data_IF_759409686670
#
_entry.id   IF_759409686670
#
_cell.length_a   1.000
_cell.length_b   1.000
_cell.length_c   1.000
_cell.angle_alpha   90.00
_cell.angle_beta   90.00
_cell.angle_gamma   90.00
#
_symmetry.space_group_name_H-M   'P 1'
#
loop_
_entity.id
_entity.type
_entity.pdbx_description
1 polymer ?
#
# COMPACT_ATOMS: atom_id res chain seq x y z
N UNK A 1 7.63 -16.45 6.79
CA UNK A 1 6.44 -16.75 5.43
C UNK A 1 7.47 -15.61 4.48
N UNK A 2 7.72 -15.88 3.37
CA UNK A 2 8.31 -14.70 2.56
C UNK A 2 7.54 -14.53 1.79
N UNK A 3 7.25 -13.06 1.83
CA UNK A 3 5.97 -12.52 1.15
C UNK A 3 6.72 -12.73 -0.44
N UNK A 4 5.83 -13.15 -0.95
CA UNK A 4 5.49 -13.40 -2.14
C UNK A 4 4.90 -12.68 -3.69
N UNK A 5 5.10 -11.73 -4.16
CA UNK A 5 5.07 -10.58 -4.86
C UNK A 5 4.11 -10.74 -6.01
N UNK A 6 3.61 -10.29 -6.63
CA UNK A 6 3.10 -10.70 -7.84
C UNK A 6 3.85 -10.33 -8.95
N UNK A 7 4.85 -11.06 -9.59
CA UNK A 7 6.00 -10.61 -10.39
C UNK A 7 5.46 -9.98 -11.97
N UNK A 8 6.03 -9.35 -12.52
CA UNK A 8 6.18 -8.78 -14.07
C UNK A 8 5.32 -9.93 -14.89
N UNK A 9 4.51 -9.96 -15.94
CA UNK A 9 3.73 -11.20 -16.49
C UNK A 9 2.94 -11.55 -15.70
N UNK A 10 2.95 -11.57 -14.91
CA UNK A 10 1.98 -13.24 -13.76
C UNK A 10 0.71 -12.48 -13.46
N UNK A 11 -0.48 -12.70 -13.63
CA UNK A 11 -1.87 -12.66 -12.67
C UNK A 11 -2.16 -13.70 -11.80
N UNK A 12 -3.20 -13.11 -10.77
CA UNK A 12 -3.35 -13.41 -10.01
C UNK A 12 -4.22 -13.79 -9.91
N UNK A 13 -4.96 -15.01 -8.90
CA UNK A 13 -6.82 -15.52 -9.12
C UNK A 13 -6.81 -15.36 -8.07
N UNK A 14 -7.87 -15.01 -7.10
CA UNK A 14 -8.69 -15.94 -5.91
C UNK A 14 -9.32 -17.09 -6.11
N UNK A 15 -9.93 -17.74 -5.22
CA UNK A 15 -10.33 -18.94 -4.77
C UNK A 15 -11.44 -19.02 -5.56
N UNK A 16 -12.71 -17.60 -5.68
CA UNK A 16 -13.68 -18.11 -5.93
C UNK A 16 -13.76 -17.48 -7.52
N UNK A 17 -12.59 -16.94 -8.11
CA UNK A 17 -12.17 -16.88 -9.50
C UNK A 17 -12.13 -18.57 -10.45
N UNK A 18 -11.15 -19.13 -9.30
CA UNK A 18 -10.49 -20.52 -9.73
C UNK A 18 -12.06 -21.06 -9.52
N UNK A 19 -13.06 -21.58 -8.41
CA UNK A 19 -14.23 -22.00 -8.53
C UNK A 19 -15.15 -21.91 -9.60
N UNK A 20 -15.29 -20.66 -9.92
CA UNK A 20 -15.98 -19.55 -10.90
C UNK A 20 -15.49 -20.37 -12.25
N UNK A 21 -14.10 -20.61 -13.16
CA UNK A 21 -13.21 -21.34 -14.09
C UNK A 21 -14.10 -22.55 -14.31
N UNK A 22 -13.53 -22.93 -12.57
CA UNK A 22 -14.07 -24.83 -12.89
C UNK A 22 -15.39 -24.90 -12.89
N UNK A 23 -16.28 -24.16 -12.77
CA UNK A 23 -18.26 -24.74 -12.76
C UNK A 23 -18.01 -25.11 -11.20
N UNK A 24 -17.52 -24.70 -10.33
CA UNK A 24 -18.18 -25.78 -9.19
C UNK A 24 -18.11 -24.33 -7.92
N UNK A 25 -18.49 -24.37 -6.85
CA UNK A 25 -18.24 -23.97 -5.47
C UNK A 25 -16.94 -23.87 -5.31
N UNK A 26 -16.82 -23.28 -4.06
CA UNK A 26 -15.10 -22.81 -3.47
C UNK A 26 -15.40 -23.59 -2.71
N UNK A 27 -16.36 -23.79 -1.98
CA UNK A 27 -16.67 -25.33 -0.97
C UNK A 27 -15.98 -26.83 -1.55
N UNK A 28 -16.62 -26.70 -2.47
CA UNK A 28 -16.47 -28.00 -3.72
C UNK A 28 -15.10 -28.03 -3.73
N UNK A 29 -14.01 -27.32 -3.79
CA UNK A 29 -13.00 -27.17 -3.98
C UNK A 29 -12.09 -27.34 -3.13
N UNK A 30 -12.45 -26.75 -1.97
CA UNK A 30 -11.68 -26.70 -0.58
C UNK A 30 -11.58 -27.92 0.18
N UNK A 31 -12.79 -28.79 0.28
CA UNK A 31 -13.07 -30.13 0.81
C UNK A 31 -12.05 -30.85 0.11
N UNK A 32 -11.70 -31.10 -1.23
CA UNK A 32 -11.43 -31.93 -2.02
C UNK A 32 -9.46 -31.39 -1.90
N UNK A 33 -8.89 -30.55 -1.13
CA UNK A 33 -7.86 -29.62 -0.74
C UNK A 33 -7.08 -29.32 -2.67
N UNK A 34 -8.05 -28.70 -3.38
CA UNK A 34 -7.64 -28.73 -4.78
C UNK A 34 -6.78 -27.62 -4.65
N UNK A 35 -6.57 -26.70 -3.78
CA UNK A 35 -5.38 -25.67 -3.62
C UNK A 35 -4.32 -26.15 -2.62
N UNK A 36 -4.39 -27.12 -2.17
CA UNK A 36 -3.34 -27.26 -1.30
C UNK A 36 -1.83 -27.80 -2.72
N UNK A 37 -2.28 -27.84 -3.75
CA UNK A 37 -1.04 -28.01 -4.92
C UNK A 37 -0.41 -26.66 -5.56
N UNK A 38 -1.53 -25.64 -4.88
CA UNK A 38 -1.00 -24.12 -6.19
C UNK A 38 -0.31 -23.38 -4.86
N UNK A 39 0.62 -22.69 -5.76
CA UNK A 39 1.91 -21.97 -5.33
C UNK A 39 0.61 -20.73 -4.49
N UNK A 40 1.23 -20.33 -3.12
CA UNK A 40 0.36 -19.07 -2.75
C UNK A 40 1.67 -17.73 -3.39
N UNK A 41 0.83 -17.03 -4.48
CA UNK A 41 1.34 -15.86 -5.04
C UNK A 41 1.25 -14.69 -3.94
N UNK A 42 0.05 -15.04 -3.13
CA UNK A 42 -0.25 -13.72 -2.02
C UNK A 42 -1.16 -14.45 -0.58
N UNK A 43 -0.76 -14.41 0.52
CA UNK A 43 -1.22 -14.51 1.40
C UNK A 43 -0.98 -14.37 2.69
N UNK A 44 -1.53 -13.90 4.20
CA UNK A 44 -2.88 -14.45 4.31
C UNK A 44 -3.05 -14.28 5.74
N UNK A 45 -3.51 -12.51 6.13
CA UNK A 45 -3.49 -12.44 7.23
C UNK A 45 -5.07 -10.82 6.79
N UNK A 46 -5.90 -12.18 6.97
CA UNK A 46 -7.64 -10.84 6.65
C UNK A 46 -7.49 -10.41 5.29
N UNK A 47 -6.72 -10.78 4.59
CA UNK A 47 -6.80 -11.08 2.96
C UNK A 47 -7.02 -12.11 2.57
N UNK A 48 -8.03 -11.89 1.32
CA UNK A 48 -7.74 -12.82 -0.35
C UNK A 48 -6.56 -13.48 0.03
N UNK A 49 -6.30 -14.72 -0.26
CA UNK A 49 -5.20 -15.80 -0.79
C UNK A 49 -5.42 -15.43 -2.50
N UNK A 50 -4.37 -15.18 -2.78
CA UNK A 50 -4.45 -15.19 -4.58
C UNK A 50 -3.09 -16.29 -5.05
N UNK A 51 -3.50 -16.83 -5.87
CA UNK A 51 -2.92 -17.94 -6.63
C UNK A 51 -2.14 -17.24 -8.18
N UNK A 52 -1.80 -18.35 -8.42
CA UNK A 52 -1.18 -18.06 -9.44
C UNK A 52 -2.05 -18.46 -10.92
N UNK A 53 -2.25 -17.68 -11.79
CA UNK A 53 -3.31 -17.87 -13.06
C UNK A 53 -3.40 -19.00 -13.94
N UNK A 54 -2.04 -19.17 -13.73
CA UNK A 54 -1.44 -20.05 -14.94
C UNK A 54 -1.51 -21.69 -14.25
N UNK A 55 -1.05 -21.79 -12.74
CA UNK A 55 -1.47 -22.76 -12.26
C UNK A 55 -2.85 -22.98 -12.08
N UNK A 56 -3.70 -22.30 -11.59
CA UNK A 56 -5.14 -22.54 -11.36
C UNK A 56 -5.63 -22.67 -12.85
N UNK A 57 -5.41 -22.42 -14.08
CA UNK A 57 -5.91 -22.82 -15.28
C UNK A 57 -5.53 -24.43 -15.75
N UNK A 58 -4.36 -24.77 -15.16
CA UNK A 58 -3.89 -26.36 -15.48
C UNK A 58 -4.67 -27.22 -14.26
N UNK A 59 -4.62 -26.68 -12.70
CA UNK A 59 -5.36 -27.09 -12.47
C UNK A 59 -7.21 -27.33 -12.61
N UNK A 60 -8.13 -26.42 -13.30
CA UNK A 60 -8.97 -26.94 -13.46
C UNK A 60 -9.08 -27.50 -14.61
N UNK A 61 -8.30 -27.48 -15.42
CA UNK A 61 -8.38 -28.42 -16.30
C UNK A 61 -8.51 -30.12 -16.11
N UNK A 62 -7.58 -30.38 -14.65
CA UNK A 62 -7.21 -31.41 -14.45
C UNK A 62 -8.58 -31.83 -13.37
N UNK A 63 -9.21 -30.79 -13.37
CA UNK A 63 -10.07 -31.71 -12.70
C UNK A 63 -11.71 -31.22 -12.97
N UNK A 64 -11.44 -31.36 -14.60
CA UNK A 64 -12.08 -31.52 -16.03
C UNK A 64 -12.21 -33.27 -16.40
N UNK A 65 -10.80 -33.74 -15.79
CA UNK A 65 -10.26 -35.27 -16.11
C UNK A 65 -11.55 -36.50 -16.02
N UNK A 66 -11.77 -37.20 -17.05
CA UNK A 66 -12.53 -38.48 -17.22
C UNK A 66 -11.50 -39.29 -16.20
N UNK A 67 -12.02 -40.48 -15.61
CA UNK A 67 -11.11 -41.28 -15.06
C UNK A 67 -10.39 -42.44 -16.16
N UNK A 68 -9.24 -41.97 -15.76
CA UNK A 68 -8.07 -42.47 -16.63
C UNK A 68 -7.49 -41.83 -17.89
N UNK A 69 -7.65 -40.67 -17.07
CA UNK A 69 -6.71 -39.51 -18.43
C UNK A 69 -5.67 -39.29 -17.25
N UNK A 70 -4.70 -38.91 -17.25
CA UNK A 70 -3.65 -38.43 -16.43
C UNK A 70 -3.70 -36.99 -16.40
N UNK A 71 -3.62 -36.49 -15.34
CA UNK A 71 -3.44 -35.04 -14.86
C UNK A 71 -1.68 -34.10 -15.55
N UNK A 72 -2.26 -33.37 -16.16
CA UNK A 72 -1.28 -32.30 -16.42
C UNK A 72 -0.10 -31.87 -15.27
N UNK A 73 1.05 -31.86 -15.08
CA UNK A 73 1.86 -31.14 -14.03
C UNK A 73 1.67 -29.89 -13.95
N UNK A 74 1.37 -29.26 -12.70
CA UNK A 74 1.25 -27.82 -12.83
C UNK A 74 2.29 -27.20 -12.37
N UNK A 75 2.46 -26.53 -13.69
CA UNK A 75 3.82 -25.65 -13.63
C UNK A 75 4.52 -24.97 -12.25
N UNK A 76 5.66 -25.01 -12.42
CA UNK A 76 6.18 -24.50 -11.03
C UNK A 76 6.18 -22.86 -11.37
N UNK A 77 6.17 -21.77 -10.15
CA UNK A 77 6.51 -21.02 -10.23
C UNK A 77 7.76 -20.22 -11.25
N UNK A 78 7.96 -19.69 -12.35
CA UNK A 78 9.56 -19.90 -12.07
C UNK A 78 9.85 -18.26 -11.23
N UNK A 79 11.30 -18.47 -10.60
CA UNK A 79 11.96 -17.63 -10.17
C UNK A 79 12.99 -16.66 -11.25
N UNK A 80 12.59 -15.45 -11.54
CA UNK A 80 13.79 -15.03 -12.21
C UNK A 80 14.99 -14.70 -11.48
N UNK A 81 14.82 -14.78 -10.29
CA UNK A 81 16.75 -15.13 -9.75
C UNK A 81 17.52 -15.85 -10.23
N UNK A 82 16.97 -17.27 -11.01
CA UNK A 82 17.81 -18.40 -11.31
C UNK A 82 18.12 -17.88 -13.28
N UNK A 83 17.27 -17.07 -13.62
CA UNK A 83 17.23 -17.24 -15.10
C UNK A 83 18.76 -16.56 -16.02
N UNK A 84 19.45 -16.74 -16.73
CA UNK A 84 20.26 -16.51 -17.53
C UNK A 84 19.48 -14.98 -18.07
N UNK A 85 20.32 -14.15 -18.15
CA UNK A 85 20.39 -13.02 -19.37
C UNK A 85 19.25 -13.12 -20.72
N UNK A 86 19.48 -14.51 -21.25
CA UNK A 86 18.87 -14.70 -22.32
C UNK A 86 17.50 -15.32 -22.18
N UNK A 87 17.39 -16.15 -21.06
CA UNK A 87 16.17 -16.50 -20.18
C UNK A 87 14.99 -15.11 -19.59
N UNK A 88 15.93 -14.29 -18.79
CA UNK A 88 15.01 -13.12 -18.23
C UNK A 88 14.91 -12.22 -19.36
N UNK A 89 15.35 -12.31 -20.16
CA UNK A 89 15.12 -11.63 -21.73
C UNK A 89 13.83 -12.04 -22.54
N UNK A 90 13.99 -13.26 -22.68
CA UNK A 90 12.65 -14.47 -23.08
C UNK A 90 11.35 -14.16 -22.67
N UNK A 91 11.72 -14.22 -21.13
CA UNK A 91 10.42 -14.07 -19.90
C UNK A 91 9.86 -12.56 -20.33
N UNK A 92 10.40 -11.47 -20.22
CA UNK A 92 10.63 -10.23 -20.37
C UNK A 92 9.00 -10.11 -21.38
N UNK A 93 9.95 -10.69 -22.32
CA UNK A 93 8.90 -10.66 -24.15
C UNK A 93 7.99 -11.32 -23.88
N UNK A 94 7.81 -12.07 -23.38
CA UNK A 94 6.59 -12.88 -23.20
C UNK A 94 5.56 -12.39 -22.13
N UNK A 95 6.34 -11.85 -21.16
CA UNK A 95 5.11 -11.23 -20.28
C UNK A 95 4.72 -9.72 -21.03
N UNK A 96 5.39 -9.23 -21.59
CA UNK A 96 4.66 -7.68 -22.26
C UNK A 96 4.02 -8.62 -23.33
N UNK A 97 4.27 -9.26 -24.03
CA UNK A 97 3.19 -9.92 -25.07
C UNK A 97 1.89 -10.63 -24.94
N UNK A 98 1.93 -11.30 -23.59
CA UNK A 98 0.44 -11.66 -22.94
C UNK A 98 -0.06 -10.05 -22.21
N UNK A 99 0.76 -9.83 -21.80
CA UNK A 99 -0.02 -8.10 -21.33
C UNK A 99 -0.74 -7.60 -22.49
N UNK A 100 0.23 -7.40 -23.39
CA UNK A 100 -0.59 -6.46 -24.80
C UNK A 100 -1.59 -7.38 -25.26
N UNK A 101 -1.76 -8.31 -25.44
CA UNK A 101 -3.17 -9.37 -25.12
C UNK A 101 -4.07 -9.17 -24.48
N UNK A 102 -4.08 -8.75 -23.29
CA UNK A 102 -4.59 -8.04 -22.48
C UNK A 102 -4.98 -6.83 -22.64
N UNK A 103 -4.52 -5.89 -23.31
CA UNK A 103 -4.86 -4.85 -23.76
C UNK A 103 -4.38 -3.77 -23.11
N UNK A 104 -2.91 -4.08 -22.31
CA UNK A 104 -1.89 -3.36 -22.00
C UNK A 104 -1.15 -2.47 -22.63
N UNK A 105 -0.88 -1.18 -22.00
CA UNK A 105 0.20 -0.66 -22.95
C UNK A 105 1.32 -0.50 -22.31
N UNK A 106 2.65 -0.76 -22.54
CA UNK A 106 3.80 -0.51 -22.02
C UNK A 106 4.65 0.34 -22.72
N UNK A 107 5.46 0.66 -22.27
CA UNK A 107 6.81 1.99 -22.65
C UNK A 107 7.68 1.57 -23.04
N UNK A 108 8.34 0.23 -22.92
CA UNK A 108 9.32 -0.27 -23.40
C UNK A 108 9.29 -1.25 -24.90
N UNK A 109 10.19 -0.92 -25.40
CA UNK A 109 10.33 -1.79 -27.09
C UNK A 109 11.09 -3.09 -26.89
N UNK A 110 10.92 -3.81 -27.66
CA UNK A 110 11.43 -5.10 -27.89
C UNK A 110 13.29 -4.84 -27.95
N UNK A 111 13.37 -4.13 -28.80
CA UNK A 111 14.90 -3.25 -29.49
C UNK A 111 15.10 -3.07 -27.95
N UNK A 112 14.38 -1.90 -26.91
CA UNK A 112 15.27 -1.79 -25.79
C UNK A 112 15.72 -3.33 -24.96
N UNK A 113 14.83 -3.77 -24.73
CA UNK A 113 15.48 -4.98 -24.33
C UNK A 113 16.16 -5.60 -24.54
N UNK A 114 16.75 -5.96 -26.11
CA UNK A 114 17.90 -5.94 -26.68
C UNK A 114 18.92 -5.74 -26.37
N UNK A 115 19.13 -4.06 -25.70
CA UNK A 115 20.15 -3.15 -25.42
C UNK A 115 20.07 -3.21 -24.15
N UNK A 116 19.08 -3.86 -23.44
CA UNK A 116 19.51 -4.28 -21.62
C UNK A 116 20.77 -5.36 -21.74
N UNK A 117 21.70 -5.30 -20.54
CA UNK A 117 22.13 -6.11 -20.00
C UNK A 117 21.40 -6.91 -18.96
N UNK A 118 21.95 -8.25 -18.13
CA UNK A 118 21.85 -8.69 -17.27
C UNK A 118 20.57 -8.11 -15.87
N UNK A 119 21.77 -7.32 -15.68
CA UNK A 119 21.34 -6.15 -14.44
C UNK A 119 20.32 -5.21 -14.80
N UNK A 120 20.34 -4.66 -15.78
CA UNK A 120 19.20 -3.43 -16.56
C UNK A 120 17.75 -4.58 -16.88
N UNK A 121 18.13 -5.97 -16.94
CA UNK A 121 16.54 -6.95 -17.15
C UNK A 121 16.22 -7.32 -15.78
N UNK A 122 17.43 -7.64 -15.00
CA UNK A 122 16.85 -7.69 -13.66
C UNK A 122 15.97 -6.42 -12.70
N UNK A 123 16.81 -5.03 -12.52
CA UNK A 123 15.96 -3.89 -12.48
C UNK A 123 14.55 -3.43 -13.37
N UNK A 124 14.66 -4.20 -14.41
CA UNK A 124 13.44 -4.16 -14.77
C UNK A 124 12.55 -4.66 -14.65
N UNK A 125 12.83 -6.24 -14.41
CA UNK A 125 11.61 -7.19 -13.64
C UNK A 125 11.23 -6.99 -12.48
N UNK A 126 12.35 -6.37 -11.73
CA UNK A 126 12.09 -5.97 -9.89
C UNK A 126 11.02 -4.82 -10.25
N UNK A 127 11.18 -3.50 -11.13
CA UNK A 127 10.63 -2.23 -10.96
C UNK A 127 9.32 -2.85 -11.72
N UNK A 128 8.75 -3.25 -11.88
CA UNK A 128 7.38 -4.27 -12.75
C UNK A 128 6.67 -4.88 -11.17
N UNK A 129 7.33 -5.01 -10.44
CA UNK A 129 7.03 -6.33 -9.73
C UNK A 129 5.50 -5.35 -9.37
N UNK A 130 4.26 -6.16 -9.10
CA UNK A 130 3.15 -5.40 -8.74
C UNK A 130 3.19 -5.57 -7.28
N UNK A 131 3.14 -4.59 -6.12
CA UNK A 131 3.04 -4.44 -4.93
C UNK A 131 1.75 -3.91 -4.17
N UNK A 132 1.17 -4.77 -3.46
CA UNK A 132 0.30 -4.28 -2.26
C UNK A 132 0.96 -2.80 -1.68
N UNK A 133 -0.66 -2.73 -0.56
CA UNK A 133 -0.13 -1.46 -0.12
C UNK A 133 0.76 -1.47 0.76
N UNK A 134 0.89 -2.76 1.45
CA UNK A 134 2.14 -3.28 2.54
C UNK A 134 3.07 -3.58 2.44
N UNK A 135 3.38 -3.77 0.48
CA UNK A 135 4.42 -4.60 -0.10
C UNK A 135 4.89 -3.32 -0.16
N UNK A 136 4.21 -2.12 -1.10
CA UNK A 136 4.71 -0.70 -1.35
C UNK A 136 5.26 0.07 -0.35
N UNK A 137 4.48 -0.04 1.19
CA UNK A 137 5.48 0.69 1.97
C UNK A 137 6.64 -0.07 1.96
N UNK A 138 6.81 -1.36 1.94
CA UNK A 138 7.92 -1.47 2.60
C UNK A 138 9.01 -1.71 1.37
N UNK A 139 8.61 -1.28 0.23
CA UNK A 139 9.76 -0.80 -0.88
C UNK A 139 10.31 0.73 -0.80
N UNK A 140 9.07 0.86 0.22
CA UNK A 140 10.10 2.91 0.71
C UNK A 140 11.29 2.07 1.33
N UNK A 141 11.99 2.99 1.54
CA UNK A 141 13.92 3.17 1.96
C UNK A 141 12.76 3.36 3.54
N UNK A 142 13.67 2.81 4.42
CA UNK A 142 13.70 2.20 5.89
C UNK A 142 13.19 4.19 6.82
N UNK A 143 13.96 4.56 6.23
CA UNK A 143 14.38 6.11 6.58
C UNK A 143 13.60 7.00 6.20
N UNK A 144 12.86 6.67 5.45
CA UNK A 144 11.58 7.47 4.62
C UNK A 144 10.34 6.73 4.87
N UNK A 145 10.24 5.29 5.11
CA UNK A 145 8.93 4.41 4.96
C UNK A 145 8.08 4.91 6.28
N UNK A 146 6.79 4.78 5.37
CA UNK A 146 5.66 5.63 6.72
C UNK A 146 5.19 4.31 7.53
N UNK A 147 4.48 4.46 8.73
CA UNK A 147 3.82 3.62 9.25
C UNK A 147 2.92 3.48 8.58
N UNK A 148 2.08 1.97 8.94
CA UNK A 148 1.27 0.80 8.11
C UNK A 148 -0.04 2.41 8.62
N UNK A 149 -0.69 3.22 9.44
CA UNK A 149 -1.49 3.60 9.72
C UNK A 149 -1.34 5.29 8.62
N UNK A 150 -0.31 5.48 8.43
CA UNK A 150 -0.11 6.57 7.20
C UNK A 150 0.20 6.36 6.20
N UNK A 151 0.32 5.08 5.69
CA UNK A 151 0.19 4.25 4.45
C UNK A 151 -1.02 4.58 3.86
N UNK A 152 -2.01 4.01 4.99
CA UNK A 152 -3.94 3.71 4.67
C UNK A 152 -3.77 5.24 4.33
N UNK A 153 -3.99 6.04 5.14
CA UNK A 153 -3.88 7.25 5.24
C UNK A 153 -3.94 8.25 4.01
N UNK A 154 -2.75 7.78 3.26
CA UNK A 154 -2.24 8.37 1.99
C UNK A 154 -2.71 7.72 0.67
N UNK A 155 -3.11 6.02 0.73
CA UNK A 155 -4.23 5.45 0.31
C UNK A 155 -5.97 5.82 0.12
N UNK A 156 -5.93 6.21 1.03
CA UNK A 156 -7.49 6.74 1.47
C UNK A 156 -7.53 8.34 1.31
N UNK A 157 -6.46 8.96 0.84
CA UNK A 157 -6.48 10.64 1.11
C UNK A 157 -6.99 11.26 0.13
N UNK A 158 -7.05 12.31 -0.17
CA UNK A 158 -7.67 12.87 -1.21
C UNK A 158 -6.43 14.51 -1.51
N UNK A 159 -5.44 14.23 -0.92
CA UNK A 159 -4.23 15.27 -0.77
C UNK A 159 -3.30 15.59 -1.43
N UNK A 160 -2.21 16.27 -1.97
CA UNK A 160 -1.27 16.30 -2.48
C UNK A 160 -0.17 15.58 -1.93
N UNK A 161 -0.42 14.34 -1.39
CA UNK A 161 0.15 13.24 -0.48
C UNK A 161 -0.54 11.77 -0.74
N UNK A 162 -1.43 11.75 -1.31
CA UNK A 162 -2.38 10.49 -1.38
C UNK A 162 -1.23 9.80 -2.86
N UNK A 163 -1.46 8.37 -2.52
CA UNK A 163 -0.70 7.57 -3.28
C UNK A 163 -1.32 8.09 -4.83
N UNK A 164 -0.23 7.44 -5.74
CA UNK A 164 -0.98 7.50 -7.25
C UNK A 164 -1.77 6.34 -7.37
N UNK A 165 -2.33 6.76 -8.11
CA UNK A 165 -3.52 5.64 -8.90
C UNK A 165 -3.21 4.54 -9.00
N UNK A 166 -3.54 3.03 -8.88
CA UNK A 166 -3.11 2.02 -8.85
C UNK A 166 -3.00 1.35 -10.32
N UNK A 167 -1.85 1.00 -10.47
CA UNK A 167 -1.74 0.63 -12.11
C UNK A 167 -2.32 -0.51 -11.96
N UNK A 168 -2.36 -1.58 -11.31
CA UNK A 168 -3.87 -2.65 -11.89
C UNK A 168 -4.21 -2.82 -9.78
N UNK A 169 -5.60 -3.74 -10.64
CA UNK A 169 -6.45 -3.84 -9.85
C UNK A 169 -6.53 -5.57 -9.98
N UNK A 170 -6.53 -6.28 -8.75
CA UNK A 170 -6.51 -7.83 -8.89
C UNK A 170 -7.50 -8.44 -7.86
N UNK A 171 -8.46 -9.09 -7.89
CA UNK A 171 -9.42 -9.62 -6.89
C UNK A 171 -9.79 -8.49 -6.08
N UNK A 172 -10.49 -7.47 -6.59
CA UNK A 172 -10.65 -5.95 -6.04
C UNK A 172 -9.69 -5.39 -5.00
N UNK A 173 -8.16 -5.84 -5.39
CA UNK A 173 -7.37 -5.23 -4.44
C UNK A 173 -6.49 -4.15 -5.38
N UNK A 174 -6.19 -3.26 -5.21
CA UNK A 174 -5.19 -2.24 -5.71
C UNK A 174 -3.77 -2.56 -5.67
N UNK A 175 -2.84 -2.69 -6.53
CA UNK A 175 -1.83 -2.55 -6.63
C UNK A 175 -0.94 -1.87 -7.30
N UNK A 176 0.08 -1.41 -7.39
CA UNK A 176 1.20 -0.61 -7.53
C UNK A 176 2.25 -1.23 -8.41
N UNK A 177 3.18 -0.89 -9.34
CA UNK A 177 4.32 -1.12 -9.74
C UNK A 177 5.14 -0.68 -8.36
N UNK A 178 6.38 -1.41 -8.08
CA UNK A 178 7.59 -0.77 -7.30
C UNK A 178 7.91 0.29 -7.61
N UNK A 179 7.95 0.84 -9.13
CA UNK A 179 8.38 2.19 -9.77
C UNK A 179 7.95 3.06 -9.47
N UNK A 180 6.72 2.68 -9.43
CA UNK A 180 5.95 3.84 -9.51
C UNK A 180 5.62 4.49 -7.88
N UNK A 181 5.81 3.41 -6.87
CA UNK A 181 5.67 4.01 -5.40
C UNK A 181 7.14 4.01 -5.19
N UNK A 182 8.37 3.99 -5.60
CA UNK A 182 9.63 4.21 -5.40
C UNK A 182 9.67 6.02 -6.14
N UNK A 183 9.00 5.59 -7.46
CA UNK A 183 9.24 7.46 -7.65
C UNK A 183 8.11 8.48 -7.03
N UNK A 184 7.13 7.84 -6.71
CA UNK A 184 5.99 8.84 -5.62
C UNK A 184 6.97 9.39 -4.57
N UNK A 185 7.75 8.41 -4.23
CA UNK A 185 8.10 8.50 -2.70
C UNK A 185 9.14 9.42 -2.92
N UNK A 186 9.92 9.49 -4.02
CA UNK A 186 11.01 10.10 -4.23
C UNK A 186 10.43 12.06 -4.37
N UNK A 187 9.29 11.80 -5.85
CA UNK A 187 9.26 13.51 -5.80
C UNK A 187 7.61 13.69 -5.80
N UNK A 188 7.20 12.94 -5.31
CA UNK A 188 5.34 13.24 -5.38
C UNK A 188 5.17 13.82 -3.31
N UNK A 189 6.35 12.42 -2.66
CA UNK A 189 5.71 12.95 -1.18
C UNK A 189 6.33 13.73 -0.98
N UNK A 190 6.18 14.97 -0.52
CA UNK A 190 6.62 15.81 0.32
C UNK A 190 7.91 15.79 1.99
N UNK A 191 8.54 15.72 1.62
CA UNK A 191 9.79 15.12 2.57
C UNK A 191 8.71 15.64 3.99
N UNK A 192 9.30 15.16 5.34
CA UNK A 192 9.06 15.39 6.90
C UNK A 192 9.87 16.96 6.66
N UNK A 193 8.62 17.79 6.88
CA UNK A 193 9.64 19.64 6.76
C UNK A 193 10.42 20.11 5.65
N UNK A 194 9.32 19.82 4.50
CA UNK A 194 9.69 20.56 3.15
C UNK A 194 7.92 21.98 3.00
N UNK A 195 7.16 21.29 3.92
CA UNK A 195 6.12 22.69 3.96
C UNK A 195 6.43 23.21 5.51
N UNK A 196 6.34 24.95 5.20
CA UNK A 196 6.89 25.81 6.04
C UNK A 196 6.48 25.67 7.79
N UNK A 197 6.93 24.82 8.49
CA UNK A 197 5.80 24.61 9.89
C UNK A 197 6.84 23.76 10.26
N UNK A 198 7.56 23.24 10.44
CA UNK A 198 8.68 22.60 11.35
C UNK A 198 9.54 23.52 12.07
N UNK A 199 9.66 23.54 13.59
CA UNK A 199 10.90 24.29 14.56
C UNK A 199 11.89 23.25 14.18
N UNK A 200 13.02 24.30 13.55
CA UNK A 200 14.28 23.70 13.65
C UNK A 200 14.93 23.42 14.71
N UNK A 201 15.27 22.15 14.42
CA UNK A 201 16.58 21.94 15.46
C UNK A 201 17.59 22.84 16.01
N UNK A 202 17.01 23.16 17.83
CA UNK A 202 17.84 24.16 18.45
C UNK A 202 17.03 25.57 18.82
N UNK A 203 15.61 25.56 18.21
CA UNK A 203 14.79 27.09 18.52
C UNK A 203 14.20 26.23 19.67
N UNK A 204 14.78 27.83 20.96
CA UNK A 204 14.46 27.81 22.51
C UNK A 204 13.13 28.50 22.50
N UNK A 205 12.41 29.04 21.54
CA UNK A 205 11.28 30.15 21.35
C UNK A 205 10.11 29.11 21.52
N UNK A 206 9.20 29.63 22.36
CA UNK A 206 7.68 28.71 22.18
C UNK A 206 7.26 29.10 21.39
N UNK A 207 6.23 28.03 21.18
CA UNK A 207 5.05 27.96 19.82
C UNK A 207 4.87 29.15 19.87
N UNK A 208 4.54 30.11 18.87
CA UNK A 208 3.76 31.43 18.05
C UNK A 208 2.64 30.87 17.24
N UNK A 209 1.38 31.09 18.03
CA UNK A 209 0.77 30.77 16.93
C UNK A 209 0.10 31.78 15.53
N UNK A 210 0.27 31.18 14.26
CA UNK A 210 0.41 31.73 12.75
C UNK A 210 -0.91 32.09 12.10
N UNK A 211 -2.10 31.68 12.75
CA UNK A 211 -3.63 31.43 12.34
C UNK A 211 -4.25 32.51 13.48
N UNK A 212 -5.33 33.48 12.97
CA UNK A 212 -6.03 33.90 13.80
C UNK A 212 -7.03 33.46 14.49
N UNK A 213 -7.24 32.41 14.47
CA UNK A 213 -8.36 30.96 15.25
C UNK A 213 -7.01 30.53 16.16
N UNK A 214 -5.85 30.21 15.76
CA UNK A 214 -4.82 30.22 17.02
C UNK A 214 -4.40 31.33 18.35
N UNK A 215 -4.82 32.37 17.89
CA UNK A 215 -4.42 33.47 18.06
C UNK A 215 -5.42 33.95 19.01
N UNK A 216 -6.74 33.67 19.03
CA UNK A 216 -7.83 33.88 19.39
C UNK A 216 -7.91 32.76 20.79
N UNK A 217 -7.48 31.68 20.45
CA UNK A 217 -7.30 30.08 21.37
C UNK A 217 -6.52 30.70 22.44
N UNK A 218 -5.20 31.32 22.20
CA UNK A 218 -4.07 31.65 23.18
C UNK A 218 -4.28 32.37 24.05
N UNK A 219 -5.15 33.80 23.52
CA UNK A 219 -6.13 34.51 24.56
C UNK A 219 -6.79 33.94 24.95
N UNK A 220 -8.18 32.90 25.15
CA UNK A 220 -8.54 32.65 25.61
C UNK A 220 -8.41 31.80 26.87
N UNK A 221 -6.61 30.91 26.42
CA UNK A 221 -6.56 30.25 26.99
C UNK A 221 -5.79 31.22 28.64
N UNK A 222 -4.61 32.35 28.06
CA UNK A 222 -4.48 33.49 29.19
C UNK A 222 -5.90 33.86 29.88
N UNK A 223 -6.63 34.07 29.28
CA UNK A 223 -7.79 35.01 30.07
C UNK A 223 -8.52 33.66 31.02
N UNK A 224 -8.84 32.63 30.86
CA UNK A 224 -9.02 31.25 31.55
C UNK A 224 -7.95 31.25 33.12
N UNK A 225 -6.72 31.47 32.95
CA UNK A 225 -5.60 31.21 33.86
C UNK A 225 -5.71 32.83 34.46
N UNK A 226 -5.94 34.01 33.81
CA UNK A 226 -6.45 35.00 34.79
C UNK A 226 -7.16 34.86 35.73
N UNK A 227 -8.79 34.81 34.60
CA UNK A 227 -9.93 34.68 35.71
C UNK A 227 -9.78 33.82 37.00
N UNK A 228 -8.87 32.64 36.93
CA UNK A 228 -8.94 31.48 37.92
C UNK A 228 -7.46 32.29 38.93
N UNK A 229 -7.03 32.85 38.79
CA UNK A 229 -5.98 33.80 39.56
C UNK A 229 -6.48 34.63 40.20
N UNK A 230 -7.54 35.50 39.52
CA UNK A 230 -8.03 36.73 40.56
C UNK A 230 -9.00 36.20 41.21
N UNK A 231 -10.00 35.22 40.66
CA UNK A 231 -10.70 34.03 41.91
C UNK A 231 -10.85 32.80 41.63
N UNK A 232 -9.63 32.20 43.00
CA UNK A 232 -9.65 31.07 42.72
C UNK A 232 -10.69 29.68 42.68
N UNK A 233 -11.83 29.82 43.79
CA UNK A 233 -13.25 29.73 43.85
C UNK A 233 -14.15 29.95 42.66
N UNK A 234 -13.89 30.37 41.35
CA UNK A 234 -14.73 30.73 40.34
C UNK A 234 -14.97 29.48 39.81
N UNK A 235 -16.09 28.89 39.33
CA UNK A 235 -15.92 27.74 39.03
C UNK A 235 -15.85 27.47 37.25
N UNK A 236 -15.45 26.16 37.12
CA UNK A 236 -15.37 25.80 35.73
C UNK A 236 -16.28 26.43 34.67
N UNK A 237 -17.48 26.05 35.28
CA UNK A 237 -18.45 26.79 34.29
C UNK A 237 -18.56 28.31 34.39
N UNK A 238 -18.70 29.34 34.84
CA UNK A 238 -18.46 30.41 35.33
C UNK A 238 -17.53 30.76 34.10
N UNK A 239 -16.18 30.41 34.11
CA UNK A 239 -15.12 30.74 33.22
C UNK A 239 -15.53 30.24 31.63
N UNK A 240 -16.31 29.09 31.70
CA UNK A 240 -16.47 28.91 30.40
C UNK A 240 -17.32 29.32 29.36
N UNK A 241 -18.74 30.34 30.17
CA UNK A 241 -19.75 31.62 30.11
C UNK A 241 -18.96 32.58 29.51
N UNK A 242 -18.07 33.23 30.80
CA UNK A 242 -17.26 34.34 30.20
C UNK A 242 -16.17 34.43 29.14
N UNK A 243 -15.88 33.36 28.87
CA UNK A 243 -15.06 33.36 27.30
C UNK A 243 -15.63 32.77 26.46
N UNK A 244 -17.30 32.48 26.31
CA UNK A 244 -17.64 31.62 25.49
C UNK A 244 -17.80 30.41 25.09
N UNK A 245 -17.21 29.91 25.47
CA UNK A 245 -16.57 28.29 25.59
C UNK A 245 -17.23 26.73 25.92
N UNK A 246 -16.49 26.10 25.76
CA UNK A 246 -17.41 24.97 26.62
C UNK A 246 -16.79 24.90 27.69
N UNK A 247 -17.30 24.12 28.94
CA UNK A 247 -16.88 23.59 30.15
C UNK A 247 -15.82 22.94 30.15
N UNK A 248 -15.66 21.69 28.80
CA UNK A 248 -14.43 21.26 28.83
C UNK A 248 -13.31 21.66 28.26
N UNK A 249 -13.38 22.56 27.57
CA UNK A 249 -12.22 23.60 27.12
C UNK A 249 -11.82 24.49 28.05
N UNK A 250 -12.33 24.98 28.89
CA UNK A 250 -12.28 25.77 29.57
C UNK A 250 -11.55 24.90 30.87
N UNK A 251 -11.85 23.93 31.19
CA UNK A 251 -10.87 22.99 32.27
C UNK A 251 -9.54 22.24 31.97
N UNK A 252 -9.89 22.24 30.08
CA UNK A 252 -8.67 21.60 29.61
C UNK A 252 -7.93 23.32 29.89
N UNK A 253 -8.22 24.11 29.53
CA UNK A 253 -6.92 25.13 29.29
C UNK A 253 -6.56 25.35 30.78
N UNK A 254 -7.24 24.98 31.96
CA UNK A 254 -6.39 25.65 32.95
C UNK A 254 -5.48 24.35 33.61
N UNK A 255 -6.18 23.12 33.16
CA UNK A 255 -5.06 22.04 33.44
C UNK A 255 -3.68 21.86 32.60
N UNK A 256 -3.48 22.33 31.66
CA UNK A 256 -2.38 22.77 31.09
C UNK A 256 -1.83 24.00 31.90
N UNK A 257 -1.75 24.77 32.27
CA UNK A 257 -1.45 25.61 32.91
C UNK A 257 -0.77 25.56 34.24
N UNK A 258 -1.48 24.44 34.75
CA UNK A 258 -0.73 23.87 36.25
C UNK A 258 0.41 23.11 36.42
N UNK A 259 0.71 22.61 35.27
CA UNK A 259 2.14 21.75 35.33
C UNK A 259 3.20 22.55 34.69
#
# INVERSE_FOLDING_TARGET
METVMIRLGRSAVDREQIAAMAGKNVRTLSNKKAFDVLDVVRGGNGSKVLHDLEQAQVLVANLGLKKGQEPAPIPAIPDPTDYTEHELRGYIISALQAEKEAGFVHDITVEELDEMDEDGLREYIDGHDLLDLEEARMAIPEDRRPTESTMHSYYTGHKGTSLPEPDRTFAGKDHWFRDTIVEWNRSGRRGRGSGAGGRPAGATGGWTPRSPRNLAAAERRRQAVQLRADDASMPIARIADVLGISERQAAYYLRTHTG
#
